data_IF_783957091625
#
_entry.id   IF_783957091625
#
_cell.length_a   1.000
_cell.length_b   1.000
_cell.length_c   1.000
_cell.angle_alpha   90.00
_cell.angle_beta   90.00
_cell.angle_gamma   90.00
#
_symmetry.space_group_name_H-M   'P 1'
#
loop_
_entity.id
_entity.type
_entity.pdbx_description
1 polymer ?
#
# COMPACT_ATOMS: atom_id res chain seq x y z
N UNK A 1 -8.91 13.40 11.00
CA UNK A 1 -8.72 11.54 10.36
C UNK A 1 -7.77 12.09 9.28
N UNK A 2 -6.99 11.39 9.62
CA UNK A 2 -6.08 11.31 8.62
C UNK A 2 -6.60 10.62 7.00
N UNK A 3 -6.31 9.33 7.09
CA UNK A 3 -6.89 8.43 6.34
C UNK A 3 -8.19 8.50 6.27
N UNK A 4 -8.95 8.37 4.43
CA UNK A 4 -10.23 8.33 4.59
C UNK A 4 -10.41 6.76 3.02
N UNK A 5 -11.06 6.20 3.65
CA UNK A 5 -11.22 5.13 2.26
C UNK A 5 -12.43 5.80 1.58
N UNK A 6 -12.19 5.79 0.26
CA UNK A 6 -12.62 5.75 -1.01
C UNK A 6 -13.40 5.37 -2.04
N UNK A 7 -12.93 4.34 -2.23
CA UNK A 7 -13.51 2.73 -2.92
C UNK A 7 -12.40 1.56 -2.14
N UNK A 8 -13.42 1.18 -2.35
CA UNK A 8 -12.39 -0.53 -2.57
C UNK A 8 -12.73 -1.06 -3.83
N UNK A 9 -12.27 -2.40 -4.53
CA UNK A 9 -12.90 -3.25 -5.69
C UNK A 9 -11.68 -4.95 -5.26
N UNK A 10 -12.45 -5.55 -5.68
CA UNK A 10 -12.45 -7.20 -5.77
C UNK A 10 -12.51 -7.66 -6.74
N UNK A 11 -11.27 -8.05 -7.77
CA UNK A 11 -11.96 -8.93 -9.32
C UNK A 11 -11.23 -10.31 -9.20
N UNK A 12 -12.65 -10.69 -9.49
CA UNK A 12 -12.49 -12.35 -9.47
C UNK A 12 -11.18 -13.15 -9.85
N UNK A 13 -11.00 -14.28 -10.12
CA UNK A 13 -9.92 -14.95 -10.48
C UNK A 13 -10.17 -15.23 -12.31
N UNK A 14 -8.67 -14.50 -13.19
CA UNK A 14 -8.23 -14.83 -14.14
C UNK A 14 -6.77 -15.22 -14.72
N UNK A 15 -7.14 -15.69 -16.56
CA UNK A 15 -5.92 -15.73 -16.71
C UNK A 15 -5.67 -14.71 -17.74
N UNK A 16 -6.62 -13.96 -17.75
CA UNK A 16 -6.04 -12.67 -18.51
C UNK A 16 -4.78 -12.37 -19.00
N UNK A 17 -4.40 -11.59 -19.96
CA UNK A 17 -3.47 -10.99 -20.35
C UNK A 17 -3.35 -9.48 -21.04
N UNK A 18 -3.15 -8.19 -20.60
CA UNK A 18 -3.13 -8.14 -18.80
C UNK A 18 -4.48 -8.85 -17.97
N UNK A 19 -4.11 -8.89 -17.18
CA UNK A 19 -5.30 -9.14 -15.68
C UNK A 19 -5.77 -7.58 -15.30
N UNK A 20 -6.93 -7.45 -15.63
CA UNK A 20 -7.68 -5.64 -15.15
C UNK A 20 -8.55 -5.55 -14.24
N UNK A 21 -8.55 -4.82 -13.66
CA UNK A 21 -9.10 -4.26 -12.41
C UNK A 21 -9.41 -3.14 -12.86
N UNK A 22 -10.85 -2.03 -11.83
CA UNK A 22 -10.61 -0.49 -11.79
C UNK A 22 -11.02 -0.48 -10.34
N UNK A 23 -10.17 0.66 -9.83
CA UNK A 23 -10.40 1.65 -8.98
C UNK A 23 -11.44 2.84 -8.79
N UNK A 24 -12.11 3.33 -8.05
CA UNK A 24 -12.76 4.55 -8.18
C UNK A 24 -11.52 5.75 -7.45
N UNK A 25 -11.05 6.56 -7.87
CA UNK A 25 -10.38 7.72 -6.93
C UNK A 25 -11.03 8.23 -6.04
N UNK A 26 -12.78 8.27 -5.73
CA UNK A 26 -13.24 8.87 -5.53
C UNK A 26 -12.81 10.79 -5.38
N UNK A 27 -11.73 11.43 -5.19
CA UNK A 27 -10.85 12.64 -5.14
C UNK A 27 -11.78 13.62 -5.92
N UNK A 28 -11.94 14.59 -5.16
CA UNK A 28 -12.16 15.63 -5.38
C UNK A 28 -11.46 16.95 -4.76
N UNK A 29 -11.01 17.77 -5.78
CA UNK A 29 -9.83 18.39 -5.70
C UNK A 29 -8.35 18.23 -5.68
N UNK A 30 -7.92 18.71 -4.45
CA UNK A 30 -6.01 18.95 -4.94
C UNK A 30 -5.91 17.94 -3.51
N UNK A 31 -6.39 16.66 -3.39
CA UNK A 31 -6.04 15.52 -1.98
C UNK A 31 -5.65 14.36 -2.88
N UNK A 32 -3.97 14.53 -1.88
CA UNK A 32 -3.05 13.20 -2.66
C UNK A 32 -3.69 12.00 -2.14
N UNK A 33 -4.11 10.93 -2.86
CA UNK A 33 -4.31 9.37 -2.83
C UNK A 33 -3.41 8.79 -2.62
N UNK A 34 -3.64 7.84 -1.81
CA UNK A 34 -2.92 6.20 -2.05
C UNK A 34 -4.14 5.39 -2.03
N UNK A 35 -2.93 4.60 -3.46
CA UNK A 35 -3.82 3.47 -3.78
C UNK A 35 -2.81 2.14 -3.55
N UNK A 36 -3.78 1.22 -3.03
CA UNK A 36 -2.88 -0.59 -2.91
C UNK A 36 -4.07 -0.89 -2.87
N UNK A 37 -2.71 -2.03 -4.25
CA UNK A 37 -3.25 -2.97 -4.93
C UNK A 37 -2.89 -4.02 -4.54
N UNK A 38 -3.30 -5.31 -3.82
CA UNK A 38 -2.90 -6.98 -4.01
C UNK A 38 -3.14 -7.68 -4.83
N UNK A 39 -1.98 -8.36 -5.67
CA UNK A 39 -1.75 -9.65 -6.50
C UNK A 39 -1.55 -10.56 -5.91
N UNK A 40 -2.14 -11.42 -6.56
CA UNK A 40 -2.90 -12.84 -5.68
C UNK A 40 -2.68 -13.78 -6.67
N UNK A 41 -2.25 -14.61 -6.86
CA UNK A 41 -1.41 -15.80 -8.03
C UNK A 41 -1.73 -17.16 -7.31
N UNK A 42 -2.51 -17.71 -7.50
CA UNK A 42 -2.81 -19.18 -7.14
C UNK A 42 -1.33 -20.47 -8.01
N UNK A 43 -0.37 -20.01 -8.14
CA UNK A 43 1.02 -20.85 -7.89
C UNK A 43 2.09 -20.04 -7.05
N UNK A 44 2.89 -21.34 -6.25
CA UNK A 44 3.88 -20.76 -5.53
C UNK A 44 4.69 -20.09 -7.21
N UNK A 45 5.20 -18.98 -7.02
CA UNK A 45 6.13 -17.70 -7.63
C UNK A 45 6.76 -17.04 -6.75
N UNK A 46 7.72 -16.82 -7.49
CA UNK A 46 8.57 -15.05 -6.94
C UNK A 46 7.99 -14.56 -8.40
N UNK A 47 7.05 -13.35 -7.66
CA UNK A 47 7.20 -11.97 -8.50
C UNK A 47 6.63 -11.95 -9.98
N UNK A 48 6.09 -10.45 -10.04
CA UNK A 48 5.01 -10.56 -10.98
C UNK A 48 5.87 -10.55 -12.42
N UNK A 49 5.71 -11.01 -13.76
CA UNK A 49 6.44 -10.47 -14.95
C UNK A 49 6.75 -9.20 -15.27
N UNK A 50 6.17 -8.19 -14.53
CA UNK A 50 6.56 -6.55 -14.75
C UNK A 50 5.93 -5.91 -13.55
N UNK A 51 6.07 -4.72 -13.04
CA UNK A 51 5.20 -4.11 -12.77
C UNK A 51 3.93 -4.10 -12.71
N UNK A 52 2.98 -3.50 -11.75
CA UNK A 52 1.59 -3.23 -12.49
C UNK A 52 1.49 -1.61 -12.68
N UNK A 53 0.63 -1.10 -13.60
CA UNK A 53 0.23 0.43 -13.84
C UNK A 53 -0.96 0.09 -13.22
N UNK A 54 -1.45 2.00 -13.07
CA UNK A 54 -2.87 2.52 -12.57
C UNK A 54 -2.90 3.54 -13.51
N UNK A 55 -3.69 3.46 -14.31
CA UNK A 55 -4.18 4.76 -15.75
C UNK A 55 -3.08 4.87 -16.06
N UNK A 56 -2.18 3.88 -16.45
CA UNK A 56 -1.22 4.19 -17.19
C UNK A 56 0.49 4.43 -16.64
N UNK A 57 0.57 4.56 -15.21
CA UNK A 57 1.65 4.86 -14.18
C UNK A 57 1.71 3.78 -13.22
N UNK A 58 3.32 3.63 -13.31
CA UNK A 58 4.01 2.39 -12.73
C UNK A 58 3.54 2.65 -11.17
N UNK A 59 2.93 1.23 -10.60
CA UNK A 59 3.19 1.09 -9.22
C UNK A 59 4.57 0.90 -8.11
N UNK A 60 4.79 1.21 -7.53
CA UNK A 60 5.73 1.05 -6.40
C UNK A 60 5.60 -0.56 -6.03
N UNK A 61 6.27 -1.45 -5.37
CA UNK A 61 6.02 -2.41 -5.01
C UNK A 61 6.24 -2.13 -3.49
N UNK A 62 5.91 -2.74 -2.43
CA UNK A 62 6.09 -2.99 -1.20
C UNK A 62 6.37 -4.16 -0.67
N UNK A 63 8.01 -4.26 -0.60
CA UNK A 63 8.45 -5.59 -0.01
C UNK A 63 8.60 -5.95 -0.97
N UNK A 64 8.71 -8.16 -0.82
CA UNK A 64 8.89 -8.44 -1.43
C UNK A 64 7.76 -10.05 -1.88
N UNK A 65 7.77 -10.45 -3.06
CA UNK A 65 6.72 -11.67 -2.49
C UNK A 65 6.86 -12.24 -1.69
N UNK A 66 5.28 -12.89 -1.42
CA UNK A 66 5.36 -13.69 0.03
C UNK A 66 4.45 -15.16 -0.50
N UNK A 67 5.00 -16.16 -0.54
CA UNK A 67 4.50 -17.57 -0.76
C UNK A 67 4.29 -18.74 -0.42
N UNK A 68 3.34 -19.75 -0.33
CA UNK A 68 3.03 -21.10 -0.03
C UNK A 68 3.34 -21.72 -1.22
N UNK A 69 3.16 -22.85 -1.16
CA UNK A 69 2.86 -23.93 -2.21
C UNK A 69 1.44 -23.59 -3.07
N UNK A 70 0.91 -22.67 -2.30
CA UNK A 70 -0.58 -22.94 -3.13
C UNK A 70 -1.10 -22.05 -3.55
N UNK A 71 0.17 -20.87 -3.64
CA UNK A 71 -0.41 -19.10 -4.10
C UNK A 71 1.09 -18.19 -3.46
N UNK A 72 0.86 -16.86 -4.31
CA UNK A 72 1.84 -16.20 -3.63
C UNK A 72 0.72 -14.01 -3.43
N UNK A 73 1.31 -13.90 -3.05
CA UNK A 73 1.05 -12.38 -2.69
C UNK A 73 1.55 -11.04 -2.99
N UNK A 74 1.35 -10.50 -3.71
CA UNK A 74 2.23 -9.10 -3.80
C UNK A 74 1.16 -8.05 -3.48
N UNK A 75 2.06 -7.00 -2.94
CA UNK A 75 1.27 -5.67 -1.88
C UNK A 75 2.17 -4.65 -3.38
N UNK A 76 1.33 -4.25 -3.87
CA UNK A 76 1.82 -2.58 -4.83
C UNK A 76 0.89 -1.33 -4.08
N UNK A 77 1.96 -0.60 -4.43
CA UNK A 77 1.16 1.03 -4.23
C UNK A 77 1.36 2.07 -5.13
N UNK A 78 0.66 3.39 -5.12
CA UNK A 78 0.85 4.55 -6.08
C UNK A 78 0.49 5.52 -4.88
N UNK A 79 0.98 6.89 -4.90
CA UNK A 79 0.75 7.64 -4.48
C UNK A 79 0.80 8.98 -5.33
N UNK A 80 -0.22 9.80 -5.31
CA UNK A 80 -0.38 10.15 -6.51
C UNK A 80 -1.67 11.59 -5.90
N UNK A 81 -1.40 12.66 -7.02
CA UNK A 81 -2.40 13.97 -6.91
C UNK A 81 -3.20 13.53 -7.59
N UNK A 82 -4.84 13.02 -7.57
CA UNK A 82 -6.12 13.04 -8.58
C UNK A 82 -6.83 14.45 -8.34
N UNK A 83 -7.01 15.41 -9.18
CA UNK A 83 -7.63 16.38 -9.13
C UNK A 83 -9.01 16.23 -9.48
N UNK A 84 -9.21 15.43 -9.92
CA UNK A 84 -10.87 14.97 -10.10
C UNK A 84 -11.13 13.49 -10.04
N UNK A 85 -12.11 13.30 -9.36
CA UNK A 85 -12.38 12.00 -8.99
C UNK A 85 -12.85 10.52 -10.45
N UNK A 86 -11.98 9.34 -10.54
CA UNK A 86 -12.13 8.85 -12.00
C UNK A 86 -12.19 7.63 -11.47
N UNK A 87 -12.96 6.55 -12.26
CA UNK A 87 -12.30 5.68 -12.02
C UNK A 87 -11.40 5.09 -13.06
N UNK A 88 -10.18 4.59 -12.52
CA UNK A 88 -8.47 4.15 -13.05
C UNK A 88 -8.48 2.92 -13.37
N UNK A 89 -8.16 2.41 -14.35
CA UNK A 89 -7.94 1.11 -14.80
C UNK A 89 -6.67 0.24 -13.84
N UNK A 90 -6.39 -0.78 -13.46
CA UNK A 90 -4.83 -1.29 -12.43
C UNK A 90 -4.85 -2.97 -13.50
N UNK A 91 -4.00 -2.53 -14.08
CA UNK A 91 -3.17 -3.53 -15.43
C UNK A 91 -2.30 -4.06 -14.81
N UNK A 92 -1.83 -5.57 -14.96
CA UNK A 92 -0.79 -6.86 -14.47
C UNK A 92 -1.01 -7.42 -15.59
N UNK A 93 0.48 -7.22 -16.09
CA UNK A 93 0.91 -7.89 -17.24
C UNK A 93 0.77 -9.40 -16.40
N UNK A 94 0.55 -10.37 -17.71
CA UNK A 94 0.44 -12.14 -17.26
C UNK A 94 0.61 -12.71 -18.61
N UNK A 95 1.92 -12.61 -18.81
CA UNK A 95 2.81 -13.17 -19.51
C UNK A 95 2.57 -15.03 -19.58
N UNK A 96 2.76 -15.47 -18.54
CA UNK A 96 2.99 -16.74 -18.18
C UNK A 96 1.49 -17.19 -17.66
N UNK A 97 0.44 -16.71 -18.19
CA UNK A 97 -1.00 -16.99 -18.29
C UNK A 97 -1.51 -17.64 -16.56
N UNK A 98 -0.96 -16.99 -15.53
CA UNK A 98 -1.43 -17.35 -14.33
C UNK A 98 -2.83 -16.84 -13.87
N UNK A 99 -3.31 -17.71 -13.26
CA UNK A 99 -4.57 -17.15 -12.73
C UNK A 99 -4.60 -16.15 -11.32
N UNK A 100 -4.75 -15.04 -11.20
CA UNK A 100 -4.77 -13.44 -10.87
C UNK A 100 -5.65 -13.06 -10.27
N UNK A 101 -5.82 -12.73 -9.06
CA UNK A 101 -6.92 -11.63 -8.60
C UNK A 101 -6.38 -10.70 -7.91
N UNK A 102 -7.33 -9.62 -8.06
CA UNK A 102 -6.99 -8.22 -7.73
C UNK A 102 -7.80 -7.55 -6.37
N UNK A 103 -7.03 -7.21 -5.64
CA UNK A 103 -7.87 -6.60 -4.74
C UNK A 103 -7.27 -5.02 -4.21
N UNK A 104 -7.92 -4.07 -4.18
CA UNK A 104 -7.81 -3.01 -4.33
C UNK A 104 -8.41 -1.77 -3.19
N UNK A 105 -7.45 -1.16 -2.78
CA UNK A 105 -8.47 -0.10 -1.81
C UNK A 105 -7.69 1.44 -2.12
N UNK A 106 -8.21 2.20 -2.32
CA UNK A 106 -7.88 4.01 -2.54
C UNK A 106 -8.08 4.48 -1.47
N UNK A 107 -7.61 5.80 -1.04
CA UNK A 107 -7.63 6.50 0.29
C UNK A 107 -7.34 8.18 -0.22
N UNK A 108 -8.23 8.69 0.47
CA UNK A 108 -7.94 9.90 1.04
C UNK A 108 -7.37 10.83 1.84
N UNK A 109 -6.43 11.87 1.62
CA UNK A 109 -5.44 12.53 2.78
C UNK A 109 -6.24 13.88 2.78
N UNK A 110 -6.39 13.99 4.16
CA UNK A 110 -6.79 16.18 4.01
C UNK A 110 -6.52 17.10 3.00
N UNK A 111 -6.92 17.89 3.01
CA UNK A 111 -6.09 19.01 2.33
C UNK A 111 -4.80 18.99 2.85
N UNK A 112 -3.43 19.26 1.95
CA UNK A 112 -2.07 20.19 2.19
C UNK A 112 -1.33 18.99 3.02
N UNK A 113 -1.79 17.22 2.93
CA UNK A 113 -1.62 16.19 3.20
C UNK A 113 -0.66 14.99 1.93
N UNK A 114 -0.28 14.69 2.29
CA UNK A 114 0.30 13.62 1.28
C UNK A 114 1.01 12.25 2.22
N UNK A 115 1.01 11.60 1.45
CA UNK A 115 1.19 9.91 2.44
C UNK A 115 2.74 9.57 2.00
N UNK A 116 3.37 9.09 2.98
CA UNK A 116 4.12 8.59 2.60
C UNK A 116 4.41 6.87 2.61
N UNK A 117 5.05 5.99 2.37
CA UNK A 117 5.61 4.56 2.48
C UNK A 117 6.23 4.55 3.72
N UNK A 118 5.91 4.35 4.52
CA UNK A 118 6.78 4.14 5.48
C UNK A 118 7.52 2.39 6.10
N UNK A 119 7.04 1.61 6.41
CA UNK A 119 7.43 0.11 6.48
C UNK A 119 6.23 -0.92 5.70
N UNK A 120 7.42 -1.74 5.47
CA UNK A 120 6.21 -3.54 5.05
C UNK A 120 6.71 -4.43 5.88
N UNK A 121 6.03 -5.79 6.02
CA UNK A 121 6.33 -6.57 6.51
C UNK A 121 5.78 -7.54 6.14
N UNK A 122 6.02 -9.25 5.74
CA UNK A 122 5.01 -10.13 5.51
C UNK A 122 5.73 -11.23 6.51
N UNK A 123 4.69 -12.58 6.05
CA UNK A 123 4.37 -13.67 7.06
C UNK A 123 4.03 -15.07 5.74
N UNK A 124 4.23 -16.06 6.09
CA UNK A 124 3.47 -17.57 5.17
C UNK A 124 3.56 -18.28 6.36
N UNK A 125 2.51 -19.46 6.38
CA UNK A 125 2.77 -20.49 7.22
C UNK A 125 2.36 -22.22 6.72
N UNK A 126 1.82 -22.80 6.50
CA UNK A 126 1.78 -23.95 6.48
C UNK A 126 0.96 -24.44 7.76
N UNK A 127 -0.43 -24.84 7.59
CA UNK A 127 -1.05 -25.33 8.21
C UNK A 127 -1.60 -24.38 9.95
N UNK A 128 -1.57 -23.43 9.82
CA UNK A 128 -2.07 -22.35 10.89
C UNK A 128 -3.64 -21.54 10.80
N UNK A 129 -3.69 -21.75 12.05
CA UNK A 129 -4.91 -20.83 12.10
C UNK A 129 -5.40 -19.65 12.52
N UNK A 130 -3.74 -19.16 12.76
CA UNK A 130 -3.43 -17.25 12.97
C UNK A 130 -2.60 -16.76 12.27
N UNK A 131 -3.09 -16.48 10.84
CA UNK A 131 -2.08 -15.71 10.06
C UNK A 131 -1.98 -14.16 10.80
N UNK A 132 -0.72 -13.86 10.75
CA UNK A 132 -0.24 -12.88 11.55
C UNK A 132 0.93 -11.98 10.54
N UNK A 133 0.58 -10.71 10.10
CA UNK A 133 2.35 -10.02 9.79
C UNK A 133 2.10 -8.39 10.85
N UNK A 134 3.25 -8.75 11.33
CA UNK A 134 3.39 -7.26 12.45
C UNK A 134 4.16 -6.23 11.14
N UNK A 135 3.63 -5.29 11.39
CA UNK A 135 4.29 -3.88 10.59
C UNK A 135 4.36 -3.03 11.54
N UNK A 136 5.79 -2.46 11.29
CA UNK A 136 6.22 -1.32 12.03
C UNK A 136 6.00 -0.28 11.43
N UNK A 137 5.34 0.88 12.59
CA UNK A 137 4.93 2.30 11.45
C UNK A 137 6.32 3.23 12.88
N UNK A 138 6.52 4.52 12.36
CA UNK A 138 7.21 5.36 13.08
C UNK A 138 6.60 6.18 14.34
N UNK A 139 5.87 6.92 12.99
CA UNK A 139 4.93 8.39 13.38
C UNK A 139 3.66 8.03 13.17
N UNK A 140 3.04 8.53 13.88
CA UNK A 140 1.34 9.18 14.07
C UNK A 140 1.13 10.23 13.17
N UNK A 141 0.08 10.66 12.64
CA UNK A 141 -0.88 9.51 11.67
C UNK A 141 -0.64 8.72 10.80
N UNK A 142 -0.87 7.43 10.73
CA UNK A 142 -0.85 6.28 10.25
C UNK A 142 -1.87 5.76 9.76
N UNK A 143 -1.85 4.64 8.37
CA UNK A 143 -2.72 3.53 8.10
C UNK A 143 -1.69 2.40 7.69
N UNK A 144 -2.10 1.36 8.20
CA UNK A 144 -1.56 -0.35 8.18
C UNK A 144 -2.73 -0.75 7.15
N UNK A 145 -2.04 -1.33 6.09
CA UNK A 145 -2.96 -2.44 5.60
C UNK A 145 -2.22 -3.31 5.40
N UNK A 146 -2.95 -4.73 5.52
CA UNK A 146 -2.89 -6.13 4.94
C UNK A 146 -3.35 -6.68 4.40
N UNK A 147 -2.90 -7.59 3.30
CA UNK A 147 -3.61 -8.32 2.11
C UNK A 147 -3.31 -9.72 2.58
N UNK A 148 -4.37 -10.99 2.38
CA UNK A 148 -4.27 -12.16 2.78
C UNK A 148 -4.61 -12.89 1.18
N UNK A 149 -3.61 -14.09 1.40
CA UNK A 149 -3.86 -15.17 0.29
C UNK A 149 -4.16 -16.54 1.21
N UNK A 150 -4.65 -17.75 0.96
CA UNK A 150 -4.94 -18.81 1.90
C UNK A 150 -5.45 -20.17 0.64
N UNK A 151 -5.02 -21.28 0.62
CA UNK A 151 -5.35 -21.97 -0.19
C UNK A 151 -6.80 -23.04 -0.07
N UNK A 152 -7.41 -22.23 1.17
CA UNK A 152 -8.81 -22.39 1.06
C UNK A 152 -9.60 -21.73 1.82
N UNK A 153 -11.04 -21.39 1.37
CA UNK A 153 -12.06 -20.28 1.58
C UNK A 153 -12.40 -20.43 3.12
N UNK A 154 -11.35 -20.11 4.39
CA UNK A 154 -11.82 -20.06 5.52
C UNK A 154 -11.25 -19.13 6.70
N UNK A 155 -11.66 -17.66 6.27
CA UNK A 155 -11.37 -16.45 6.23
C UNK A 155 -12.48 -16.13 7.33
N UNK A 156 -12.72 -16.76 8.52
CA UNK A 156 -13.95 -16.38 9.52
C UNK A 156 -13.74 -15.18 10.19
N UNK A 157 -13.07 -14.29 10.04
CA UNK A 157 -12.78 -13.21 11.25
C UNK A 157 -11.35 -12.43 11.42
N UNK A 158 -11.51 -11.27 12.41
CA UNK A 158 -10.56 -10.45 12.29
C UNK A 158 -10.14 -10.16 13.60
N UNK A 159 -8.78 -9.71 13.94
CA UNK A 159 -8.86 -9.61 15.36
C UNK A 159 -9.14 -8.37 15.97
N UNK A 160 -9.89 -7.70 16.78
CA UNK A 160 -10.27 -6.44 17.42
C UNK A 160 -9.47 -5.22 17.07
N UNK A 161 -10.27 -4.41 16.55
CA UNK A 161 -9.79 -3.30 15.76
C UNK A 161 -9.57 -2.76 14.25
N UNK A 162 -9.32 -3.85 13.67
CA UNK A 162 -9.33 -4.18 12.44
C UNK A 162 -10.55 -3.77 11.12
N UNK A 163 -10.56 -3.28 10.18
CA UNK A 163 -11.57 -3.10 9.44
C UNK A 163 -11.68 -3.95 8.28
N UNK A 164 -12.21 -4.76 7.70
CA UNK A 164 -11.82 -5.79 6.82
C UNK A 164 -12.45 -4.78 5.24
N UNK A 165 -11.96 -4.68 4.10
CA UNK A 165 -12.19 -4.19 3.35
C UNK A 165 -12.56 -4.86 2.67
N UNK A 166 -12.53 -5.90 2.01
CA UNK A 166 -12.79 -7.16 1.20
C UNK A 166 -12.31 -8.45 1.01
N UNK A 167 -13.61 -9.45 0.82
CA UNK A 167 -13.16 -10.93 0.78
C UNK A 167 -13.47 -11.36 -0.51
N UNK A 168 -12.44 -12.28 -1.06
CA UNK A 168 -13.43 -12.69 -2.08
C UNK A 168 -12.86 -14.31 -2.00
N UNK A 169 -13.56 -15.23 -2.29
CA UNK A 169 -13.59 -16.73 -1.46
C UNK A 169 -14.40 -17.39 -2.82
N UNK A 170 -13.03 -18.50 -3.34
CA UNK A 170 -13.81 -19.36 -4.49
C UNK A 170 -14.49 -20.65 -4.23
N UNK A 171 -14.61 -21.00 -2.56
CA UNK A 171 -14.31 -22.06 -2.32
C UNK A 171 -13.28 -23.38 -2.43
N UNK A 172 -12.34 -22.64 -2.61
CA UNK A 172 -10.50 -23.76 -2.97
C UNK A 172 -9.67 -22.51 -2.10
N UNK A 173 -9.88 -20.93 -2.61
CA UNK A 173 -8.97 -20.29 -2.06
C UNK A 173 -9.59 -19.07 -1.25
N UNK A 174 -9.31 -18.71 -0.54
CA UNK A 174 -9.49 -17.41 0.30
C UNK A 174 -8.99 -16.07 -0.10
N UNK A 175 -9.12 -15.24 -0.09
CA UNK A 175 -8.23 -13.85 -0.16
C UNK A 175 -9.35 -12.52 0.49
N UNK A 176 -8.41 -11.89 1.26
CA UNK A 176 -9.10 -10.75 2.07
C UNK A 176 -8.01 -9.76 2.51
N UNK A 177 -8.56 -8.49 2.59
CA UNK A 177 -7.39 -7.50 2.84
C UNK A 177 -8.47 -6.73 4.24
N UNK A 178 -7.62 -6.28 5.17
CA UNK A 178 -8.18 -5.53 5.95
C UNK A 178 -6.96 -3.78 6.32
N UNK A 179 -7.78 -3.62 7.02
CA UNK A 179 -7.00 -2.07 7.37
C UNK A 179 -7.10 -1.27 9.14
N UNK A 180 -5.75 -0.49 9.36
CA UNK A 180 -6.29 -0.43 10.66
C UNK A 180 -5.39 1.23 10.48
N UNK A 181 -6.46 2.12 11.07
CA UNK A 181 -6.06 3.25 11.57
C UNK A 181 -4.85 3.70 12.64
N UNK A 182 -3.81 4.40 13.03
CA UNK A 182 -3.29 4.48 14.10
C UNK A 182 -2.40 6.29 14.24
N UNK A 183 -3.24 6.10 15.62
CA UNK A 183 -3.19 7.53 16.30
C UNK A 183 -1.63 7.34 17.10
N UNK A 184 -1.36 6.51 17.38
CA UNK A 184 -0.05 6.14 18.25
C UNK A 184 1.41 6.18 17.58
N UNK A 185 2.25 6.84 17.84
CA UNK A 185 3.61 6.93 17.70
C UNK A 185 4.56 5.93 18.08
N UNK A 186 5.38 5.11 17.03
CA UNK A 186 6.36 4.11 17.91
C UNK A 186 6.04 2.82 18.01
N UNK A 187 4.57 2.43 17.32
CA UNK A 187 4.26 0.82 17.60
C UNK A 187 4.15 0.05 16.65
N UNK A 188 4.10 -1.26 16.84
CA UNK A 188 3.98 -2.50 16.15
C UNK A 188 2.67 -2.45 16.15
N UNK A 189 2.16 -2.81 14.71
CA UNK A 189 0.71 -3.59 14.40
C UNK A 189 0.65 -4.72 14.09
N UNK A 190 0.56 -5.48 14.74
CA UNK A 190 -0.21 -6.86 14.08
C UNK A 190 -1.40 -7.19 13.67
N UNK A 191 -1.07 -7.45 12.19
CA UNK A 191 -2.31 -7.71 11.32
C UNK A 191 -2.65 -9.37 11.02
N UNK A 192 -3.51 -9.28 12.50
CA UNK A 192 -3.90 -10.99 12.81
C UNK A 192 -5.35 -11.35 11.69
N UNK A 193 -5.59 -12.43 11.46
CA UNK A 193 -6.66 -13.24 10.92
C UNK A 193 -7.24 -14.25 11.50
N UNK A 194 -8.46 -14.71 11.22
CA UNK A 194 -9.05 -15.96 11.98
C UNK A 194 -9.64 -17.16 10.88
N UNK A 195 -8.87 -18.24 11.16
CA UNK A 195 -9.42 -18.94 10.30
C UNK A 195 -10.52 -19.66 10.75
N UNK A 196 -11.48 -20.54 10.38
CA UNK A 196 -11.98 -21.69 11.02
C UNK A 196 -10.92 -23.07 11.39
N UNK A 197 -10.23 -23.24 10.10
CA UNK A 197 -9.55 -24.59 9.84
C UNK A 197 -7.75 -24.03 9.47
N UNK A 198 -6.81 -25.30 9.99
CA UNK A 198 -5.87 -24.67 9.94
C UNK A 198 -5.50 -24.86 8.51
N UNK A 199 -4.36 -23.73 7.81
CA UNK A 199 -4.36 -23.87 6.53
C UNK A 199 -3.27 -23.00 5.95
N UNK A 200 -2.78 -23.52 5.08
CA UNK A 200 -1.57 -22.75 4.02
C UNK A 200 -2.37 -21.32 3.85
N UNK A 201 -1.81 -20.01 4.15
CA UNK A 201 -1.43 -18.50 4.12
C UNK A 201 0.21 -18.07 3.91
N UNK A 202 -0.32 -17.08 2.73
CA UNK A 202 0.55 -15.68 2.95
C UNK A 202 -0.11 -14.29 3.08
N UNK A 203 0.70 -13.51 3.65
CA UNK A 203 0.09 -12.46 4.05
C UNK A 203 1.23 -11.18 3.66
N UNK A 204 0.83 -10.04 3.35
CA UNK A 204 1.93 -8.90 3.45
C UNK A 204 0.96 -7.65 3.97
N UNK A 205 1.93 -6.99 4.44
CA UNK A 205 1.59 -5.69 5.35
C UNK A 205 2.01 -5.00 5.09
N UNK A 206 1.66 -3.55 4.84
CA UNK A 206 2.39 -2.08 4.62
C UNK A 206 2.01 -1.07 5.05
N UNK A 207 2.43 0.06 5.79
CA UNK A 207 2.36 1.15 6.78
C UNK A 207 2.46 2.39 5.59
N UNK A 208 1.44 3.15 5.83
CA UNK A 208 1.80 4.82 5.29
C UNK A 208 1.23 5.58 6.27
N UNK A 209 2.65 6.90 6.32
CA UNK A 209 1.85 7.84 7.26
C UNK A 209 1.75 9.21 6.54
N UNK A 210 1.07 10.02 7.00
CA UNK A 210 0.49 11.63 6.44
C UNK A 210 1.46 12.32 7.25
N UNK A 211 2.25 13.16 5.85
CA UNK A 211 2.63 14.14 6.55
C UNK A 211 2.24 15.33 5.66
N UNK A 212 2.82 16.95 6.10
CA UNK A 212 2.33 18.11 5.73
C UNK A 212 2.89 17.85 4.38
N UNK A 213 1.87 18.12 3.15
CA UNK A 213 2.25 17.97 1.71
C UNK A 213 3.19 19.28 1.81
N UNK A 214 4.02 19.69 0.88
CA UNK A 214 4.65 20.92 0.89
C UNK A 214 3.91 21.22 0.39
N UNK A 215 2.92 22.50 0.51
CA UNK A 215 1.92 23.14 -0.74
C UNK A 215 3.41 24.63 -1.11
N UNK A 216 3.64 24.99 -2.26
CA UNK A 216 4.17 25.30 -3.01
C UNK A 216 4.90 26.94 -2.43
N UNK A 217 5.54 26.45 -1.51
CA UNK A 217 5.85 27.47 -0.39
C UNK A 217 7.06 26.96 0.81
N UNK A 218 8.15 26.27 0.52
CA UNK A 218 8.92 26.33 0.99
C UNK A 218 9.31 25.70 2.03
N UNK A 219 7.88 24.77 2.95
CA UNK A 219 8.55 23.39 3.84
C UNK A 219 9.55 23.18 3.47
N UNK A 220 11.05 23.10 3.57
CA UNK A 220 11.70 21.84 3.84
C UNK A 220 11.47 20.99 4.85
N UNK A 221 11.24 20.31 4.46
CA UNK A 221 10.72 18.39 5.47
C UNK A 221 12.31 18.43 6.15
N UNK A 222 12.43 18.33 7.03
CA UNK A 222 13.51 18.30 8.26
C UNK A 222 14.73 17.95 7.72
N UNK A 223 15.49 18.15 7.40
CA UNK A 223 16.92 17.72 6.92
C UNK A 223 18.00 17.78 7.97
N UNK A 224 17.37 16.79 8.77
CA UNK A 224 18.03 16.94 9.87
C UNK A 224 19.53 15.93 10.06
N UNK A 225 20.08 15.38 8.89
CA UNK A 225 21.53 14.39 8.67
C UNK A 225 22.21 15.17 6.77
N UNK A 226 21.56 15.79 6.43
CA UNK A 226 22.26 16.23 5.41
C UNK A 226 23.84 17.63 5.33
N UNK A 227 24.89 17.70 5.45
CA UNK A 227 25.17 18.79 5.66
C UNK A 227 25.48 19.34 4.29
N UNK A 228 24.98 21.09 5.00
CA UNK A 228 24.22 21.78 3.54
C UNK A 228 25.44 22.33 2.94
N UNK A 229 26.87 21.56 2.87
CA UNK A 229 27.84 21.55 1.76
C UNK A 229 27.70 20.51 0.65
N UNK A 230 26.57 19.66 1.14
CA UNK A 230 26.26 18.31 0.14
C UNK A 230 25.37 18.66 -0.64
N UNK A 231 24.47 19.28 -0.14
CA UNK A 231 23.10 20.18 -1.29
C UNK A 231 23.54 20.96 -2.72
N UNK A 232 22.94 20.30 -3.29
CA UNK A 232 23.41 21.12 -5.03
C UNK A 232 22.21 22.07 -5.48
N UNK A 233 21.03 21.39 -4.94
CA UNK A 233 19.94 21.70 -5.50
C UNK A 233 18.90 21.53 -4.45
N UNK A 234 18.29 22.61 -4.02
CA UNK A 234 16.85 22.63 -3.52
C UNK A 234 15.80 22.66 -3.97
N UNK A 235 14.59 22.19 -4.52
CA UNK A 235 13.61 21.94 -5.10
C UNK A 235 13.85 22.71 -6.59
N UNK A 236 15.44 22.74 -7.45
CA UNK A 236 15.18 22.99 -8.57
C UNK A 236 16.35 23.94 -8.60
N UNK A 237 16.31 24.58 -7.46
CA UNK A 237 17.15 26.35 -6.92
C UNK A 237 18.44 26.47 -7.00
N UNK A 238 19.34 26.31 -7.19
CA UNK A 238 21.13 26.39 -7.32
C UNK A 238 21.09 26.48 -5.37
N UNK A 239 21.52 25.90 -4.81
CA UNK A 239 22.23 26.34 -3.24
C UNK A 239 22.62 27.80 -3.17
N UNK A 240 23.39 28.17 -3.96
CA UNK A 240 23.87 29.41 -4.21
C UNK A 240 23.59 30.43 -4.67
N UNK A 241 21.99 30.41 -4.81
CA UNK A 241 20.48 31.12 -4.72
C UNK A 241 20.25 31.29 -3.68
N UNK A 242 20.08 30.36 -2.67
CA UNK A 242 18.97 30.50 -1.35
C UNK A 242 20.05 31.44 -0.14
N UNK A 243 19.46 32.17 0.57
CA UNK A 243 19.90 33.26 1.21
C UNK A 243 19.75 33.03 2.62
N UNK A 244 18.91 32.30 2.75
CA UNK A 244 18.29 31.84 4.03
C UNK A 244 17.08 30.86 3.85
N UNK A 245 17.60 29.78 4.77
CA UNK A 245 16.25 28.77 5.23
C UNK A 245 15.99 28.46 6.76
N UNK A 246 14.85 28.91 6.94
CA UNK A 246 13.80 28.96 8.09
C UNK A 246 14.23 29.80 8.89
N UNK A 247 14.42 31.33 8.14
CA UNK A 247 14.91 32.39 8.97
C UNK A 247 16.60 32.68 9.30
N UNK A 248 17.37 31.50 9.01
CA UNK A 248 18.98 31.41 9.20
C UNK A 248 19.45 32.04 8.06
N UNK A 249 20.20 33.26 8.23
CA UNK A 249 21.29 33.76 7.10
C UNK A 249 22.26 32.50 6.72
N UNK A 250 22.44 32.12 5.29
CA UNK A 250 23.41 31.26 5.09
C UNK A 250 24.46 32.08 4.62
N UNK A 251 25.43 32.62 5.58
CA UNK A 251 26.29 33.25 5.22
C UNK A 251 27.30 32.65 4.00
N UNK A 252 27.80 33.65 2.92
CA UNK A 252 28.58 33.65 1.48
C UNK A 252 29.80 33.22 2.15
#
# INVERSE_FOLDING_TARGET
MAFSLANENNTGESTANPKTGTIDTGASGTNTQLIVVYVITNLSRSGLDAAPTLGGDSMSQAGTVESTTEGAIEMWYLIDTFTVGRSLTISVPNNSSRTMSLLASSWILPAGKVAIFDDDNQASSTGSTNPTVIVNFGLAPSIVISGLFTGASNVSGLAPGRVLLGKYDTGNEGQAHQYILNTKDNSNVSMNWVFSTSDDWATIGGSFREIAGGGGGGDLVSMDTVAFADMVLVNGVSISSITSINGVLTGN
#
